data_IF_238027170862
#
_entry.id   IF_238027170862
#
_cell.length_a   1.000
_cell.length_b   1.000
_cell.length_c   1.000
_cell.angle_alpha   90.00
_cell.angle_beta   90.00
_cell.angle_gamma   90.00
#
_symmetry.space_group_name_H-M   'P 1'
#
loop_
_entity.id
_entity.type
_entity.pdbx_description
1 polymer ?
#
# COMPACT_ATOMS: atom_id res chain seq x y z
N UNK A 1 10.21 -28.64 24.57
CA UNK A 1 10.07 -28.50 23.12
C UNK A 1 11.38 -28.10 22.07
N UNK A 2 12.00 -26.96 22.11
CA UNK A 2 12.89 -26.63 21.07
C UNK A 2 13.81 -27.35 21.12
N UNK A 3 14.34 -27.93 22.30
CA UNK A 3 15.47 -28.82 22.12
C UNK A 3 15.01 -30.15 22.16
N UNK A 4 14.39 -30.66 21.55
CA UNK A 4 13.46 -32.23 21.13
C UNK A 4 13.75 -31.49 19.70
N UNK A 5 12.86 -30.87 19.47
CA UNK A 5 12.92 -30.20 17.88
C UNK A 5 14.85 -30.16 17.24
N UNK A 6 15.35 -29.31 17.64
CA UNK A 6 16.60 -29.33 17.71
C UNK A 6 17.31 -30.31 17.35
N UNK A 7 17.10 -31.54 18.21
CA UNK A 7 17.89 -32.98 18.53
C UNK A 7 17.26 -33.68 16.84
N UNK A 8 16.18 -33.57 16.68
CA UNK A 8 15.52 -33.92 15.67
C UNK A 8 15.86 -33.67 14.13
N UNK A 9 16.17 -32.16 14.11
CA UNK A 9 16.82 -31.34 12.86
C UNK A 9 18.68 -31.87 12.71
N UNK A 10 19.29 -31.81 14.01
CA UNK A 10 20.37 -32.51 14.12
C UNK A 10 20.99 -33.88 13.57
N UNK A 11 19.85 -34.56 13.80
CA UNK A 11 19.49 -35.77 13.41
C UNK A 11 18.80 -36.29 12.13
N UNK A 12 18.69 -35.41 11.47
CA UNK A 12 18.87 -35.34 9.50
C UNK A 12 16.81 -35.07 9.61
N UNK A 13 16.28 -34.81 10.52
CA UNK A 13 15.02 -34.71 10.05
C UNK A 13 14.85 -33.53 8.96
N UNK A 14 13.97 -33.51 8.29
CA UNK A 14 13.70 -32.62 6.87
C UNK A 14 12.42 -31.44 7.30
N UNK A 15 13.32 -31.05 6.62
CA UNK A 15 11.49 -29.54 6.55
C UNK A 15 10.50 -29.46 6.56
N UNK A 16 9.72 -30.89 6.42
CA UNK A 16 8.59 -31.04 6.11
C UNK A 16 7.75 -32.00 6.56
N UNK A 17 6.64 -31.54 7.64
CA UNK A 17 6.17 -32.33 8.19
C UNK A 17 5.66 -34.04 7.88
N UNK A 18 5.45 -34.16 6.87
CA UNK A 18 4.30 -35.18 6.65
C UNK A 18 4.36 -36.19 4.66
N UNK A 19 4.70 -34.98 4.38
CA UNK A 19 4.64 -35.12 2.56
C UNK A 19 5.30 -34.85 1.89
N UNK A 20 5.43 -34.59 0.82
CA UNK A 20 6.47 -33.60 -0.30
C UNK A 20 5.23 -32.48 0.25
N UNK A 21 5.31 -30.85 -0.42
CA UNK A 21 4.86 -30.09 0.15
C UNK A 21 4.18 -29.65 1.20
N UNK A 22 4.09 -29.99 2.40
CA UNK A 22 3.32 -29.81 3.24
C UNK A 22 4.21 -29.46 4.36
N UNK A 23 4.73 -27.47 4.69
CA UNK A 23 5.50 -26.94 4.95
C UNK A 23 5.38 -27.35 6.54
N UNK A 24 6.25 -27.47 6.83
CA UNK A 24 6.77 -27.18 8.70
C UNK A 24 6.21 -25.59 8.99
N UNK A 25 7.11 -25.13 8.28
CA UNK A 25 6.76 -23.54 8.64
C UNK A 25 5.41 -23.43 8.59
N UNK A 26 4.72 -23.35 7.53
CA UNK A 26 3.37 -23.01 7.75
C UNK A 26 2.16 -24.14 8.41
N UNK A 27 2.83 -24.99 9.12
CA UNK A 27 2.09 -25.69 10.16
C UNK A 27 2.61 -24.84 11.45
N UNK A 28 3.87 -24.74 11.56
CA UNK A 28 3.93 -23.99 13.11
C UNK A 28 3.07 -22.25 12.95
N UNK A 29 3.27 -21.83 11.89
CA UNK A 29 2.15 -20.27 11.98
C UNK A 29 0.75 -20.66 11.89
N UNK A 30 0.38 -21.70 11.65
CA UNK A 30 -0.89 -22.14 11.78
C UNK A 30 -1.67 -22.83 13.25
N UNK A 31 -0.63 -23.62 13.75
CA UNK A 31 -1.73 -24.28 14.87
C UNK A 31 -0.48 -23.67 16.30
N UNK A 32 0.45 -23.04 16.39
CA UNK A 32 1.22 -22.91 17.49
C UNK A 32 0.73 -21.76 17.92
N UNK A 33 -0.26 -21.90 18.89
CA UNK A 33 -0.72 -20.31 19.84
C UNK A 33 0.01 -19.10 20.62
N UNK A 34 1.05 -19.59 20.95
CA UNK A 34 2.06 -19.31 21.91
C UNK A 34 2.91 -18.15 21.04
N UNK A 35 3.33 -16.73 20.65
CA UNK A 35 3.89 -15.89 19.88
C UNK A 35 5.49 -16.29 20.12
N UNK A 36 6.09 -16.23 20.81
CA UNK A 36 6.92 -16.57 20.93
C UNK A 36 7.94 -17.78 21.20
N UNK A 37 7.01 -18.82 22.02
CA UNK A 37 7.59 -20.19 20.94
C UNK A 37 7.69 -20.33 19.77
N UNK A 38 6.46 -20.06 18.78
CA UNK A 38 6.07 -19.90 17.36
C UNK A 38 7.18 -19.08 16.79
N UNK A 39 7.63 -17.95 17.23
CA UNK A 39 8.63 -16.91 16.81
C UNK A 39 9.64 -18.14 16.55
N UNK A 40 10.35 -18.25 17.96
CA UNK A 40 11.80 -18.98 18.41
C UNK A 40 12.15 -20.28 17.32
N UNK A 41 10.85 -21.32 17.00
CA UNK A 41 10.20 -22.13 16.66
C UNK A 41 10.60 -21.73 14.91
N UNK A 42 9.84 -21.02 14.67
CA UNK A 42 9.90 -20.51 13.20
C UNK A 42 11.56 -19.55 12.75
N UNK A 43 12.20 -19.38 13.55
CA UNK A 43 13.58 -18.95 13.81
C UNK A 43 14.49 -20.35 13.49
N UNK A 44 14.20 -21.41 13.83
CA UNK A 44 15.42 -22.19 14.32
C UNK A 44 15.17 -23.34 13.08
N UNK A 45 13.75 -23.38 12.57
CA UNK A 45 13.45 -23.88 11.04
C UNK A 45 14.18 -23.16 10.31
N UNK A 46 14.05 -22.08 10.13
CA UNK A 46 14.65 -21.89 9.06
C UNK A 46 16.18 -21.60 8.67
N UNK A 47 16.61 -21.32 10.19
CA UNK A 47 18.20 -21.09 10.12
C UNK A 47 18.81 -22.94 9.93
N UNK A 48 17.72 -24.38 9.89
CA UNK A 48 17.96 -25.15 9.48
C UNK A 48 17.84 -26.18 8.11
N UNK A 49 17.61 -24.46 7.44
CA UNK A 49 17.34 -24.90 5.63
C UNK A 49 16.19 -24.56 5.88
N UNK A 50 14.81 -24.63 6.32
CA UNK A 50 13.28 -24.64 6.28
C UNK A 50 12.91 -23.56 4.86
N UNK A 51 12.59 -24.14 3.99
CA UNK A 51 11.94 -23.52 2.68
C UNK A 51 10.76 -22.47 2.86
N UNK A 52 11.15 -21.05 2.52
CA UNK A 52 10.07 -20.21 3.49
C UNK A 52 8.97 -20.28 2.06
N UNK A 53 9.21 -20.60 1.06
CA UNK A 53 8.31 -21.10 -0.16
C UNK A 53 7.10 -22.11 -0.12
N UNK A 54 7.85 -23.34 0.38
CA UNK A 54 6.97 -24.54 0.64
C UNK A 54 5.56 -24.15 0.92
N UNK A 55 5.03 -24.62 0.39
CA UNK A 55 3.42 -23.86 0.74
C UNK A 55 2.70 -25.41 1.59
N UNK A 56 2.05 -25.40 2.42
CA UNK A 56 1.20 -25.98 3.23
C UNK A 56 0.17 -26.87 2.63
N UNK A 57 -1.08 -27.35 3.50
CA UNK A 57 -1.63 -28.22 3.03
C UNK A 57 -2.28 -27.65 2.57
N UNK A 58 -2.73 -26.33 2.47
CA UNK A 58 -3.69 -25.62 1.85
C UNK A 58 -3.87 -25.22 0.72
N UNK A 59 -2.23 -24.91 -0.05
CA UNK A 59 -1.81 -24.34 -0.63
C UNK A 59 -0.98 -23.26 -0.57
N UNK A 60 -1.38 -22.74 0.35
CA UNK A 60 -0.83 -21.76 0.73
C UNK A 60 0.55 -21.16 0.96
N UNK A 61 1.78 -20.35 1.02
CA UNK A 61 2.82 -19.98 1.22
C UNK A 61 3.31 -19.35 2.90
N UNK A 62 3.81 -19.99 3.60
CA UNK A 62 4.20 -19.48 4.77
C UNK A 62 4.00 -17.98 4.93
N UNK A 63 4.27 -17.07 4.44
CA UNK A 63 3.99 -15.70 4.63
C UNK A 63 2.34 -15.62 4.20
N UNK A 64 2.02 -16.12 3.33
CA UNK A 64 0.21 -16.15 3.19
C UNK A 64 -0.39 -16.56 4.13
N UNK A 65 -0.14 -17.81 5.42
CA UNK A 65 -0.58 -18.24 6.28
C UNK A 65 -0.40 -17.63 7.28
N UNK A 66 1.23 -16.61 7.42
CA UNK A 66 0.71 -15.22 8.61
C UNK A 66 -0.16 -14.35 8.25
N UNK A 67 -0.26 -14.04 7.18
CA UNK A 67 -1.41 -12.99 7.17
C UNK A 67 -2.88 -13.15 6.74
N UNK A 68 -3.20 -14.20 6.83
CA UNK A 68 -4.43 -14.92 6.31
C UNK A 68 -5.37 -14.54 8.07
N UNK A 69 -4.99 -14.77 8.71
CA UNK A 69 -5.57 -14.20 10.44
C UNK A 69 -5.92 -12.82 10.38
N UNK A 70 -5.69 -11.77 9.16
CA UNK A 70 -6.14 -10.50 9.53
C UNK A 70 -7.37 -9.70 9.08
N UNK A 71 -7.99 -11.46 7.83
CA UNK A 71 -9.06 -11.28 7.31
C UNK A 71 -10.28 -11.99 7.96
N UNK A 72 -9.84 -13.68 8.86
CA UNK A 72 -10.57 -14.41 8.65
C UNK A 72 -11.03 -15.04 10.60
N UNK A 73 -9.97 -14.20 11.01
CA UNK A 73 -10.08 -15.04 12.96
C UNK A 73 -9.88 -13.69 14.12
N UNK A 74 -9.00 -12.43 14.03
CA UNK A 74 -8.88 -12.46 15.03
C UNK A 74 -8.69 -10.75 14.50
N UNK A 75 -9.58 -9.45 15.19
CA UNK A 75 -9.40 -7.83 14.76
C UNK A 75 -8.06 -7.85 15.55
N UNK A 76 -7.00 -7.14 15.02
CA UNK A 76 -5.90 -6.03 15.12
C UNK A 76 -5.59 -5.74 16.38
N UNK A 77 -7.40 -5.20 17.05
CA UNK A 77 -7.43 -4.61 18.54
C UNK A 77 -7.50 -5.26 19.32
N UNK A 78 -7.53 -6.72 18.88
CA UNK A 78 -7.84 -7.68 20.05
C UNK A 78 -5.91 -8.06 20.51
N UNK A 79 -5.30 -7.87 19.51
CA UNK A 79 -3.74 -8.32 19.79
C UNK A 79 -3.06 -6.99 20.51
N UNK A 80 -2.75 -8.04 21.45
CA UNK A 80 -1.73 -7.31 22.46
C UNK A 80 -0.30 -6.97 21.19
N UNK A 81 -0.11 -5.23 22.27
CA UNK A 81 1.34 -4.95 21.83
C UNK A 81 2.50 -6.42 21.55
N UNK A 82 2.79 -7.14 22.09
CA UNK A 82 3.79 -8.06 22.35
C UNK A 82 3.63 -8.90 21.08
N UNK A 83 2.23 -9.15 20.70
CA UNK A 83 1.81 -10.01 19.41
C UNK A 83 2.27 -9.50 18.53
N UNK A 84 1.63 -8.47 18.37
CA UNK A 84 2.06 -7.52 17.42
C UNK A 84 3.41 -7.81 16.72
N UNK A 85 3.83 -7.30 18.04
CA UNK A 85 5.44 -7.11 17.66
C UNK A 85 6.51 -8.71 16.83
N UNK A 86 5.92 -9.56 17.37
CA UNK A 86 6.23 -11.02 17.14
C UNK A 86 5.42 -11.48 16.32
N UNK A 87 4.14 -10.56 16.01
CA UNK A 87 3.23 -10.82 13.85
C UNK A 87 4.93 -10.50 13.45
N UNK A 88 4.91 -9.08 13.12
CA UNK A 88 5.94 -8.41 12.32
C UNK A 88 7.55 -8.77 12.36
N UNK A 89 8.06 -9.43 13.51
CA UNK A 89 9.20 -10.28 13.54
C UNK A 89 9.33 -11.21 12.78
N UNK A 90 8.22 -12.01 12.65
CA UNK A 90 8.00 -13.55 11.77
C UNK A 90 7.65 -13.58 10.75
N UNK A 91 6.82 -11.82 10.40
CA UNK A 91 6.85 -11.42 8.83
C UNK A 91 8.23 -11.25 8.41
N UNK A 92 8.83 -10.39 9.05
CA UNK A 92 10.46 -9.98 8.98
C UNK A 92 11.33 -11.26 8.64
N UNK A 93 11.47 -11.86 9.52
CA UNK A 93 12.14 -12.97 9.59
C UNK A 93 12.22 -14.15 8.38
N UNK A 94 10.50 -14.69 7.79
CA UNK A 94 10.29 -14.98 6.58
C UNK A 94 10.93 -14.53 5.53
N UNK A 95 10.74 -13.31 5.30
CA UNK A 95 11.52 -12.43 3.88
C UNK A 95 12.59 -12.10 4.23
N UNK A 96 13.71 -11.91 5.43
CA UNK A 96 15.00 -12.02 5.42
C UNK A 96 15.41 -13.30 4.87
N UNK A 97 14.44 -14.51 4.57
CA UNK A 97 14.85 -16.15 4.41
C UNK A 97 14.40 -16.20 3.26
N UNK A 98 13.59 -15.17 2.59
CA UNK A 98 13.23 -15.23 0.87
C UNK A 98 12.13 -15.65 0.17
N UNK A 99 11.63 -15.53 1.43
CA UNK A 99 9.59 -15.42 1.45
C UNK A 99 9.34 -14.65 0.36
N UNK A 100 8.85 -14.77 -1.02
CA UNK A 100 8.33 -14.29 -1.74
C UNK A 100 6.92 -13.20 -1.53
N UNK A 101 7.40 -11.78 -1.24
CA UNK A 101 6.45 -10.98 -0.97
C UNK A 101 5.16 -11.03 -1.87
N UNK A 102 5.09 -11.74 -3.14
CA UNK A 102 4.25 -11.38 -4.32
C UNK A 102 3.30 -12.80 -4.31
N UNK A 103 3.92 -13.69 -3.28
CA UNK A 103 3.15 -14.97 -2.84
C UNK A 103 1.45 -15.26 -3.56
N UNK A 104 0.90 -16.15 -3.24
CA UNK A 104 -0.59 -16.49 -3.70
C UNK A 104 -1.08 -17.12 -2.59
N UNK A 105 -2.13 -17.07 -2.61
CA UNK A 105 -3.00 -17.96 -1.22
C UNK A 105 -3.95 -19.31 -2.54
N UNK A 106 -4.18 -20.41 -2.27
CA UNK A 106 -4.94 -20.83 -2.83
C UNK A 106 -6.53 -20.38 -4.01
N UNK A 107 -6.80 -19.09 -2.73
CA UNK A 107 -7.77 -18.42 -3.29
C UNK A 107 -7.34 -17.08 -4.28
N UNK A 108 -6.25 -17.57 -4.44
CA UNK A 108 -5.57 -16.45 -5.31
C UNK A 108 -4.93 -14.77 -4.70
N UNK A 109 -5.47 -15.29 -2.94
CA UNK A 109 -5.19 -13.59 -2.99
C UNK A 109 -3.85 -13.36 -2.82
N UNK A 110 -3.31 -12.30 -2.90
CA UNK A 110 -1.99 -11.62 -2.41
C UNK A 110 -1.73 -11.22 -1.08
N UNK A 111 -0.29 -11.19 -0.52
CA UNK A 111 -0.05 -9.93 0.51
C UNK A 111 -1.07 -8.54 0.55
N UNK A 112 -0.55 -8.49 -0.80
CA UNK A 112 -1.33 -6.72 -1.25
C UNK A 112 -2.82 -6.84 -1.20
N UNK A 113 -3.89 -7.69 -1.34
CA UNK A 113 -4.61 -8.06 -1.17
C UNK A 113 -4.95 -8.25 0.22
N UNK A 114 -4.46 -8.80 1.06
CA UNK A 114 -4.69 -8.86 2.57
C UNK A 114 -4.92 -7.34 3.03
N UNK A 115 -3.52 -6.58 2.68
CA UNK A 115 -3.29 -5.50 3.50
C UNK A 115 -4.06 -3.97 2.83
N UNK A 116 -4.99 -4.28 1.67
CA UNK A 116 -5.71 -3.43 1.29
C UNK A 116 -7.56 -3.96 2.00
N UNK A 117 -7.83 -4.86 1.92
CA UNK A 117 -8.76 -6.16 2.52
C UNK A 117 -8.98 -4.60 4.01
N UNK A 118 -7.71 -5.80 4.71
CA UNK A 118 -7.60 -5.14 6.32
C UNK A 118 -7.77 -3.42 6.60
N UNK A 119 -7.28 -2.52 6.09
CA UNK A 119 -7.51 -1.25 5.63
C UNK A 119 -8.60 -0.40 5.52
N UNK A 120 -9.72 -1.77 4.31
CA UNK A 120 -10.85 -1.14 4.52
C UNK A 120 -11.73 -1.52 5.37
N UNK A 121 -11.40 -2.81 6.39
CA UNK A 121 -12.51 -2.92 7.51
C UNK A 121 -12.31 -1.85 8.39
N UNK A 122 -11.15 -1.86 8.48
CA UNK A 122 -10.28 -0.75 9.64
C UNK A 122 -10.89 0.69 9.47
N UNK A 123 -10.93 1.60 8.36
CA UNK A 123 -11.36 2.85 7.87
C UNK A 123 -12.56 3.71 8.25
N UNK A 124 -13.72 1.99 8.28
CA UNK A 124 -15.10 2.03 8.82
C UNK A 124 -15.06 2.37 9.88
N UNK A 125 -14.21 1.93 11.10
CA UNK A 125 -14.34 1.59 12.30
C UNK A 125 -14.69 3.30 13.17
N UNK A 126 -15.24 3.33 14.22
CA UNK A 126 -15.51 4.81 14.69
C UNK A 126 -14.44 4.72 16.31
N UNK A 127 -13.89 3.67 16.40
CA UNK A 127 -13.11 3.69 17.28
C UNK A 127 -11.40 4.22 17.34
N UNK A 128 -11.29 5.74 17.19
CA UNK A 128 -9.79 6.35 16.99
C UNK A 128 -9.00 5.75 17.36
N UNK A 129 -9.11 5.22 18.35
CA UNK A 129 -7.66 4.75 19.06
C UNK A 129 -7.53 3.34 18.50
N UNK A 130 -8.56 2.38 17.94
CA UNK A 130 -8.39 1.15 17.77
C UNK A 130 -8.16 1.31 16.07
N UNK A 131 -8.13 2.24 15.18
CA UNK A 131 -8.05 2.40 13.93
C UNK A 131 -6.57 3.10 13.84
N UNK A 132 -6.00 3.93 14.57
CA UNK A 132 -4.75 4.72 14.58
C UNK A 132 -3.61 3.42 14.92
N UNK A 133 -3.82 2.52 16.26
CA UNK A 133 -2.98 1.52 16.22
C UNK A 133 -3.51 0.38 15.16
N UNK A 134 -4.29 0.18 14.34
CA UNK A 134 -4.50 -0.68 13.23
C UNK A 134 -3.83 -0.15 12.26
N UNK A 135 -3.53 0.95 12.01
CA UNK A 135 -2.97 1.89 10.69
C UNK A 135 -1.31 1.87 11.01
N UNK A 136 -0.97 2.08 12.19
CA UNK A 136 0.32 2.09 12.53
C UNK A 136 0.60 0.46 11.85
N UNK A 137 -0.12 -0.60 12.88
CA UNK A 137 0.75 -2.01 12.25
C UNK A 137 0.68 -2.22 10.99
N UNK A 138 -0.77 -1.78 9.91
CA UNK A 138 -0.38 -2.07 8.28
C UNK A 138 0.48 -1.17 7.87
N UNK A 139 0.73 -0.02 8.55
CA UNK A 139 1.67 0.50 7.31
C UNK A 139 3.62 0.27 8.16
N UNK A 140 3.47 -0.15 9.17
CA UNK A 140 4.57 -1.26 9.15
C UNK A 140 4.92 -2.44 9.07
N UNK A 141 3.51 -2.95 8.12
CA UNK A 141 3.36 -5.02 7.80
C UNK A 141 4.08 -4.36 6.34
N UNK A 142 3.19 -3.51 5.84
CA UNK A 142 3.36 -2.83 4.40
C UNK A 142 5.18 -2.73 4.09
N UNK A 143 5.35 -1.86 4.62
CA UNK A 143 6.28 -0.94 4.40
C UNK A 143 7.94 -2.29 4.65
N UNK A 144 7.43 -3.46 5.53
CA UNK A 144 8.74 -4.52 5.56
C UNK A 144 8.57 -5.37 3.87
N UNK A 145 7.12 -5.68 3.92
CA UNK A 145 6.62 -5.80 2.80
C UNK A 145 7.63 -5.26 1.29
N UNK A 146 7.00 -4.23 1.24
CA UNK A 146 7.98 -3.24 0.30
C UNK A 146 9.31 -3.55 0.40
N UNK A 147 9.83 -3.37 1.24
CA UNK A 147 11.42 -3.44 1.55
C UNK A 147 11.91 -4.49 0.84
N UNK A 148 11.21 -5.91 1.44
CA UNK A 148 11.77 -7.37 0.43
C UNK A 148 11.17 -7.24 -0.51
N UNK A 149 10.62 -6.42 -1.44
CA UNK A 149 10.44 -6.59 -3.17
C UNK A 149 8.71 -7.16 -3.05
N UNK A 150 8.08 -6.95 -2.62
CA UNK A 150 6.65 -6.54 -2.40
C UNK A 150 6.59 -5.49 -3.88
N UNK A 151 5.69 -6.09 -4.67
CA UNK A 151 5.55 -5.66 -6.03
C UNK A 151 3.98 -4.12 -6.31
N UNK A 152 4.42 -3.21 -5.79
CA UNK A 152 2.97 -1.92 -5.78
C UNK A 152 2.17 -2.13 -7.05
N UNK A 153 2.64 -2.29 -8.17
CA UNK A 153 2.39 -1.98 -9.52
C UNK A 153 1.68 -3.22 -9.96
N UNK A 154 1.04 -4.28 -9.16
CA UNK A 154 0.72 -6.06 -9.13
C UNK A 154 -0.89 -5.51 -9.28
N UNK A 155 -0.93 -6.56 -10.76
CA UNK A 155 -2.70 -5.95 -11.23
C UNK A 155 -3.56 -7.17 -9.78
N UNK A 156 -4.30 -6.66 -9.17
CA UNK A 156 -5.05 -7.13 -7.69
C UNK A 156 -6.06 -7.76 -8.59
N UNK A 157 -6.95 -7.25 -8.91
CA UNK A 157 -8.44 -8.05 -9.78
C UNK A 157 -9.18 -7.21 -10.95
N UNK A 158 -9.68 -7.79 -12.23
CA UNK A 158 -10.29 -7.34 -12.84
C UNK A 158 -11.04 -5.62 -12.54
N UNK A 159 -11.78 -5.59 -11.31
CA UNK A 159 -12.31 -4.54 -10.82
C UNK A 159 -11.48 -3.74 -10.47
N UNK A 160 -9.73 -3.73 -9.76
CA UNK A 160 -9.36 -2.96 -9.20
C UNK A 160 -7.72 -3.27 -10.09
N UNK A 161 -7.70 -2.15 -10.93
CA UNK A 161 -6.13 -2.71 -11.43
C UNK A 161 -4.90 -2.46 -10.99
N UNK A 162 -5.04 -1.53 -9.97
CA UNK A 162 -3.90 -1.11 -9.17
C UNK A 162 -4.43 -1.06 -7.90
N UNK A 163 -3.33 -0.99 -6.54
CA UNK A 163 -3.43 -0.64 -5.78
C UNK A 163 -3.77 0.82 -5.39
N UNK A 164 -3.16 2.18 -5.94
CA UNK A 164 -3.21 3.20 -5.81
C UNK A 164 -5.09 3.45 -5.95
N UNK A 165 -5.70 2.68 -6.82
CA UNK A 165 -7.09 2.59 -6.87
C UNK A 165 -7.50 2.55 -5.68
N UNK A 166 -7.34 0.87 -5.18
CA UNK A 166 -7.82 0.56 -4.28
C UNK A 166 -7.48 1.33 -3.36
N UNK A 167 -6.83 2.35 -3.02
CA UNK A 167 -6.62 3.40 -1.83
C UNK A 167 -7.74 4.34 -1.93
N UNK A 168 -8.30 4.45 -3.33
CA UNK A 168 -9.72 5.60 -3.71
C UNK A 168 -10.92 4.93 -2.54
N UNK A 169 -11.16 3.61 -2.81
CA UNK A 169 -12.00 2.67 -1.80
C UNK A 169 -11.73 3.38 -0.08
N UNK A 170 -10.64 3.50 0.28
CA UNK A 170 -10.66 3.66 1.48
C UNK A 170 -11.09 5.47 1.64
N UNK A 171 -10.35 6.54 0.94
CA UNK A 171 -11.40 7.58 1.39
C UNK A 171 -12.95 7.51 0.45
N UNK A 172 -13.82 6.85 -0.33
CA UNK A 172 -15.01 6.32 -0.47
C UNK A 172 -15.49 6.04 1.16
N UNK A 173 -14.91 5.12 1.72
CA UNK A 173 -14.89 4.96 3.07
C UNK A 173 -15.10 5.76 4.16
N UNK A 174 -13.75 6.74 4.53
CA UNK A 174 -13.71 7.64 5.50
C UNK A 174 -14.85 8.17 5.67
N UNK A 175 -14.59 8.55 7.31
CA UNK A 175 -16.01 8.96 7.55
C UNK A 175 -15.48 10.33 8.11
N UNK A 176 -14.14 10.85 8.37
CA UNK A 176 -13.47 11.69 9.19
C UNK A 176 -12.74 12.62 8.28
N UNK A 177 -12.53 13.85 8.26
CA UNK A 177 -10.83 14.52 7.59
C UNK A 177 -9.85 13.95 8.02
N UNK A 178 -9.97 13.26 9.24
CA UNK A 178 -8.64 12.59 9.59
C UNK A 178 -8.07 11.31 9.03
N UNK A 179 -9.16 10.80 8.81
CA UNK A 179 -8.65 8.92 7.76
C UNK A 179 -8.17 9.37 6.31
N UNK A 180 -7.89 10.55 6.04
CA UNK A 180 -6.85 10.61 5.18
C UNK A 180 -5.61 10.89 5.16
N UNK A 181 -5.60 11.08 6.75
CA UNK A 181 -3.61 10.93 6.83
C UNK A 181 -3.46 9.17 7.10
N UNK A 182 -4.08 8.71 7.07
CA UNK A 182 -3.66 7.27 7.36
C UNK A 182 -4.04 6.75 5.38
N UNK A 183 -4.68 7.29 4.98
CA UNK A 183 -4.26 6.89 3.09
C UNK A 183 -3.59 7.47 2.42
N UNK A 184 -2.65 8.82 3.08
CA UNK A 184 -1.83 9.63 2.44
C UNK A 184 -0.76 8.77 3.24
N UNK A 185 -0.71 8.45 4.19
CA UNK A 185 0.54 7.39 5.17
C UNK A 185 1.42 6.28 3.53
N UNK A 186 -0.16 5.79 3.24
CA UNK A 186 0.32 4.16 2.67
C UNK A 186 0.11 4.71 1.59
N UNK A 187 -0.15 5.81 0.91
CA UNK A 187 -0.33 6.14 -0.62
C UNK A 187 1.48 6.61 -0.89
N UNK A 188 1.86 7.53 0.19
CA UNK A 188 3.18 7.40 0.57
C UNK A 188 4.31 6.71 0.54
N UNK A 189 4.21 5.52 0.93
CA UNK A 189 4.78 4.42 1.54
C UNK A 189 4.63 4.09 -0.17
N UNK A 190 3.70 3.02 -0.46
CA UNK A 190 3.32 2.95 -2.23
C UNK A 190 4.52 3.71 -2.94
N UNK A 191 4.49 4.82 -3.11
CA UNK A 191 5.28 5.79 -4.06
C UNK A 191 6.46 5.58 -4.05
N UNK A 192 6.98 5.38 -2.62
CA UNK A 192 8.67 5.70 -2.39
C UNK A 192 8.71 4.71 -2.13
N UNK A 193 8.53 3.41 -2.26
CA UNK A 193 8.84 2.24 -2.61
C UNK A 193 8.39 1.74 -4.10
N UNK A 194 7.82 2.35 -5.09
CA UNK A 194 8.10 1.84 -7.11
C UNK A 194 6.34 1.92 -7.41
N UNK A 195 5.73 2.12 -6.77
CA UNK A 195 4.45 2.39 -7.21
C UNK A 195 4.47 3.73 -8.36
N UNK A 196 3.76 3.34 -9.25
CA UNK A 196 3.37 4.13 -10.55
C UNK A 196 2.39 5.18 -10.04
N UNK A 197 2.54 6.83 -10.34
CA UNK A 197 1.43 7.41 -9.76
C UNK A 197 0.90 7.93 -11.47
N UNK A 198 1.19 7.45 -12.16
CA UNK A 198 0.47 7.94 -13.68
C UNK A 198 0.27 6.92 -14.53
N UNK A 199 -0.23 5.95 -13.41
CA UNK A 199 -0.78 4.34 -13.78
C UNK A 199 -2.47 4.59 -14.37
N UNK A 200 -2.75 4.72 -15.91
CA UNK A 200 -3.70 4.69 -16.85
C UNK A 200 -4.96 3.53 -16.23
N UNK A 201 -5.83 3.85 -15.51
CA UNK A 201 -7.03 2.71 -15.59
C UNK A 201 -7.52 2.68 -16.59
N UNK A 202 -8.35 1.57 -16.86
CA UNK A 202 -9.22 1.32 -18.23
C UNK A 202 -10.69 2.00 -17.64
N UNK A 203 -10.73 2.85 -18.37
CA UNK A 203 -12.66 3.47 -17.67
C UNK A 203 -12.99 2.69 -18.60
N UNK A 204 -13.87 1.26 -18.59
CA UNK A 204 -14.78 0.92 -19.44
C UNK A 204 -15.96 1.39 -19.91
N UNK A 205 -15.71 3.07 -19.49
CA UNK A 205 -16.88 3.96 -19.57
C UNK A 205 -16.50 5.23 -20.27
N UNK A 206 -16.53 4.59 -21.50
CA UNK A 206 -16.54 6.78 -22.28
C UNK A 206 -17.57 7.80 -21.26
N UNK A 207 -17.16 8.86 -21.24
CA UNK A 207 -17.91 9.89 -20.79
C UNK A 207 -18.76 10.47 -22.43
N UNK A 208 -19.75 9.61 -22.35
CA UNK A 208 -20.60 10.53 -23.39
C UNK A 208 -20.87 11.80 -23.42
N UNK A 209 -20.38 12.63 -24.04
CA UNK A 209 -20.35 14.20 -24.08
C UNK A 209 -21.51 14.65 -25.04
N UNK A 210 -22.60 15.02 -24.44
CA UNK A 210 -23.63 15.70 -25.43
C UNK A 210 -23.29 16.78 -25.62
N UNK A 211 -22.80 17.41 -26.83
CA UNK A 211 -23.28 18.92 -27.42
C UNK A 211 -24.52 18.86 -28.34
N UNK A 212 -24.77 20.25 -28.19
CA UNK A 212 -26.30 20.53 -28.98
C UNK A 212 -25.92 19.89 -30.30
N UNK A 213 -25.00 19.28 -31.31
CA UNK A 213 -24.66 19.10 -32.14
C UNK A 213 -23.91 17.78 -32.61
N UNK A 214 -23.50 17.12 -31.55
CA UNK A 214 -22.27 16.15 -31.97
C UNK A 214 -22.50 15.26 -30.53
N UNK A 215 -22.19 14.05 -30.42
CA UNK A 215 -21.64 13.35 -29.57
C UNK A 215 -20.12 13.19 -29.56
N UNK A 216 -19.62 13.38 -28.71
CA UNK A 216 -18.18 13.43 -28.56
C UNK A 216 -17.83 12.45 -27.98
N UNK A 217 -16.97 10.90 -27.58
CA UNK A 217 -16.49 10.51 -26.75
C UNK A 217 -14.81 11.27 -26.02
N UNK A 218 -15.44 11.63 -25.10
CA UNK A 218 -14.00 12.25 -24.37
C UNK A 218 -13.55 11.57 -24.09
N UNK A 219 -12.32 10.79 -23.89
CA UNK A 219 -11.78 10.27 -22.77
C UNK A 219 -11.33 10.43 -21.46
N UNK A 220 -12.30 9.65 -20.51
CA UNK A 220 -12.00 9.87 -19.07
C UNK A 220 -10.53 10.50 -18.84
N UNK A 221 -9.84 11.33 -18.24
CA UNK A 221 -8.46 11.40 -17.41
C UNK A 221 -8.55 9.85 -16.45
N UNK A 222 -8.16 8.74 -17.47
CA UNK A 222 -7.85 7.71 -16.34
C UNK A 222 -6.84 7.74 -15.33
N UNK A 223 -6.15 8.72 -14.92
CA UNK A 223 -5.48 9.01 -13.77
C UNK A 223 -6.26 8.92 -12.40
N UNK A 224 -5.58 8.29 -11.25
CA UNK A 224 -6.02 7.91 -10.23
C UNK A 224 -6.18 9.44 -9.19
N UNK A 225 -5.29 10.46 -9.35
CA UNK A 225 -5.34 11.99 -9.24
C UNK A 225 -6.51 12.58 -9.59
N UNK A 226 -7.12 12.13 -10.85
CA UNK A 226 -8.20 12.52 -11.16
C UNK A 226 -9.80 11.65 -10.75
N UNK A 227 -9.53 10.84 -10.43
CA UNK A 227 -10.79 9.85 -9.70
C UNK A 227 -11.03 10.62 -8.56
N UNK A 228 -9.57 10.83 -7.55
CA UNK A 228 -9.44 11.08 -6.28
C UNK A 228 -10.17 13.03 -5.87
N UNK A 229 -9.93 13.27 -6.90
CA UNK A 229 -10.76 14.75 -7.12
C UNK A 229 -12.26 14.70 -7.33
N UNK A 230 -12.47 13.86 -8.45
CA UNK A 230 -14.12 13.64 -8.57
C UNK A 230 -14.68 13.32 -6.97
N UNK A 231 -14.27 12.75 -6.13
CA UNK A 231 -14.75 11.64 -4.95
C UNK A 231 -14.20 12.36 -4.02
N UNK A 232 -13.37 12.97 -4.29
CA UNK A 232 -13.63 14.18 -3.05
C UNK A 232 -14.56 15.61 -3.29
N UNK A 233 -14.65 15.56 -4.53
CA UNK A 233 -15.64 17.25 -4.75
C UNK A 233 -17.42 16.25 -4.66
N UNK A 234 -17.55 15.39 -4.60
CA UNK A 234 -18.93 14.77 -4.09
C UNK A 234 -19.02 14.42 -2.30
N UNK A 235 -17.63 14.40 -1.92
CA UNK A 235 -17.63 14.03 -0.62
C UNK A 235 -17.49 14.77 0.06
N UNK A 236 -18.31 16.33 0.78
CA UNK A 236 -18.53 17.43 1.20
C UNK A 236 -17.36 17.47 2.80
N UNK A 237 -18.28 16.44 3.31
CA UNK A 237 -17.47 16.28 4.97
C UNK A 237 -16.04 16.12 4.79
N UNK A 238 -15.23 15.45 3.72
CA UNK A 238 -13.75 15.42 4.13
C UNK A 238 -13.21 17.05 3.86
N UNK A 239 -14.21 17.76 2.87
CA UNK A 239 -13.85 19.37 3.01
C UNK A 239 -14.09 20.25 4.06
N UNK A 240 -14.99 19.85 5.12
CA UNK A 240 -14.89 20.61 6.66
C UNK A 240 -13.54 21.00 6.88
N UNK A 241 -12.93 20.26 7.11
CA UNK A 241 -11.36 20.53 7.38
C UNK A 241 -10.88 21.73 7.16
N UNK A 242 -9.94 22.19 8.34
CA UNK A 242 -9.09 23.16 8.52
C UNK A 242 -7.71 22.66 8.10
N UNK A 243 -6.94 22.67 8.12
CA UNK A 243 -5.84 21.72 7.62
C UNK A 243 -5.97 21.16 6.41
N UNK A 244 -7.22 21.09 5.53
CA UNK A 244 -7.20 20.67 4.34
C UNK A 244 -6.55 19.61 3.74
N UNK A 245 -6.72 18.14 4.67
CA UNK A 245 -5.81 17.39 4.43
C UNK A 245 -6.07 16.43 3.16
N UNK A 246 -7.31 17.04 2.22
CA UNK A 246 -7.14 16.60 1.26
C UNK A 246 -6.26 17.16 0.07
N UNK A 247 -5.61 18.40 0.43
CA UNK A 247 -4.99 19.06 -0.35
C UNK A 247 -3.26 18.29 -0.53
N UNK A 248 -2.93 17.46 0.87
CA UNK A 248 -2.09 16.90 0.79
C UNK A 248 -1.73 15.82 0.00
N UNK A 249 -3.12 15.16 -0.17
CA UNK A 249 -3.06 14.07 -1.13
C UNK A 249 -2.90 14.55 -1.81
N UNK A 250 -3.58 15.22 -2.85
CA UNK A 250 -3.35 16.41 -4.05
C UNK A 250 -1.80 16.29 -4.72
N UNK A 251 -0.98 17.42 -2.89
CA UNK A 251 0.10 17.77 -2.94
C UNK A 251 1.13 15.98 -3.42
N UNK A 252 0.99 14.82 -2.66
CA UNK A 252 2.00 13.76 -3.13
C UNK A 252 1.67 13.37 -4.29
N UNK A 253 0.57 13.23 -5.23
CA UNK A 253 0.50 13.48 -6.89
C UNK A 253 1.64 14.33 -7.52
N UNK A 254 1.23 15.60 -6.94
CA UNK A 254 1.97 16.84 -7.51
C UNK A 254 3.38 16.77 -7.71
N UNK A 255 3.90 16.07 -6.11
CA UNK A 255 5.33 15.88 -6.14
C UNK A 255 5.67 15.11 -6.82
N UNK A 256 4.99 13.48 -7.11
CA UNK A 256 5.33 12.36 -8.00
C UNK A 256 4.78 12.19 -9.64
N UNK A 257 4.33 12.59 -9.77
CA UNK A 257 3.48 12.32 -10.96
C UNK A 257 4.45 12.68 -12.12
N UNK A 258 4.78 12.48 -13.39
CA UNK A 258 5.05 13.09 -14.89
C UNK A 258 4.47 14.56 -14.92
N UNK A 259 5.17 15.24 -15.42
CA UNK A 259 5.02 16.60 -15.59
C UNK A 259 3.75 16.69 -17.08
N UNK A 260 4.03 16.38 -18.05
CA UNK A 260 2.83 15.96 -18.57
C UNK A 260 1.16 15.41 -18.45
N UNK A 261 1.53 14.12 -17.81
CA UNK A 261 0.64 13.07 -16.93
C UNK A 261 -0.39 14.39 -15.68
N UNK A 262 0.37 15.25 -14.92
CA UNK A 262 -0.27 16.02 -14.22
C UNK A 262 -1.32 17.23 -14.84
N UNK A 263 -0.44 17.57 -15.30
CA UNK A 263 -1.08 19.20 -16.49
C UNK A 263 -2.19 18.72 -17.12
N UNK A 264 -2.31 17.46 -17.79
CA UNK A 264 -3.34 17.09 -18.40
C UNK A 264 -4.04 16.39 -17.67
N UNK A 265 -4.01 16.07 -16.13
CA UNK A 265 -4.99 15.82 -15.25
C UNK A 265 -5.82 16.53 -14.74
N UNK A 266 -4.85 17.78 -14.23
CA UNK A 266 -5.42 19.25 -13.62
C UNK A 266 -5.85 20.42 -14.27
N UNK A 267 -5.65 20.34 -15.98
CA UNK A 267 -6.17 20.96 -17.33
C UNK A 267 -7.80 20.41 -17.42
N UNK A 268 -7.63 18.89 -17.33
CA UNK A 268 -8.55 18.33 -17.37
C UNK A 268 -10.11 18.42 -16.03
N UNK A 269 -9.43 18.28 -15.17
CA UNK A 269 -10.08 18.54 -13.75
C UNK A 269 -11.05 19.78 -13.68
N UNK A 270 -10.16 21.08 -13.93
CA UNK A 270 -10.47 22.12 -14.12
C UNK A 270 -11.49 22.49 -15.59
N UNK A 271 -11.08 22.23 -16.07
CA UNK A 271 -12.23 21.93 -17.85
C UNK A 271 -13.31 21.64 -17.23
N UNK A 272 -13.46 20.45 -16.53
CA UNK A 272 -14.97 20.02 -16.41
C UNK A 272 -16.09 20.99 -15.08
N UNK A 273 -15.23 21.89 -14.76
CA UNK A 273 -16.19 22.92 -13.81
C UNK A 273 -17.70 23.07 -14.31
N UNK A 274 -17.89 22.85 -15.93
CA UNK A 274 -18.58 23.24 -16.49
C UNK A 274 -19.89 22.29 -16.38
N UNK A 275 -19.36 20.88 -16.39
CA UNK A 275 -20.37 19.93 -16.08
C UNK A 275 -20.93 19.22 -14.69
N UNK A 276 -19.70 19.87 -14.03
CA UNK A 276 -19.77 19.52 -12.52
C UNK A 276 -18.83 20.63 -11.31
N UNK A 277 -19.90 21.42 -11.24
CA UNK A 277 -19.45 22.76 -10.43
C UNK A 277 -18.06 22.10 -8.65
N UNK A 278 -17.13 22.95 -9.22
CA UNK A 278 -16.22 21.89 -8.39
C UNK A 278 -16.70 23.08 -7.01
N UNK A 279 -16.19 22.21 -5.65
CA UNK A 279 -16.10 23.13 -4.16
C UNK A 279 -15.03 23.85 -4.30
N UNK A 280 -15.29 25.13 -3.54
CA UNK A 280 -14.40 26.30 -3.95
C UNK A 280 -12.85 25.77 -3.64
N UNK A 281 -13.07 25.27 -2.55
CA UNK A 281 -11.60 24.81 -1.64
C UNK A 281 -10.45 24.28 -2.44
N UNK A 282 -11.34 23.07 -3.35
CA UNK A 282 -10.72 22.19 -4.48
C UNK A 282 -10.12 23.13 -5.87
N UNK A 283 -11.19 23.45 -5.79
CA UNK A 283 -10.83 24.58 -6.92
C UNK A 283 -9.64 25.28 -6.85
N UNK A 284 -9.71 26.01 -5.56
CA UNK A 284 -8.31 26.95 -5.21
C UNK A 284 -7.68 26.33 -5.26
N UNK A 285 -7.15 25.08 -4.74
CA UNK A 285 -5.99 24.54 -4.51
C UNK A 285 -5.27 23.76 -6.04
N UNK A 286 -6.45 23.48 -7.15
CA UNK A 286 -6.22 23.01 -8.29
C UNK A 286 -5.91 24.02 -8.93
N UNK A 287 -6.65 25.41 -8.84
CA UNK A 287 -6.38 26.71 -9.53
C UNK A 287 -4.48 26.93 -9.30
N UNK A 288 -4.44 26.85 -8.22
CA UNK A 288 -3.14 27.41 -8.03
C UNK A 288 -2.06 26.32 -8.36
N UNK A 289 -2.32 25.14 -7.90
CA UNK A 289 -1.18 24.61 -8.94
C UNK A 289 -0.94 23.95 -10.30
N UNK A 290 -2.17 24.50 -11.14
CA UNK A 290 -2.32 25.12 -12.46
C UNK A 290 -1.58 26.26 -13.40
N UNK A 291 -2.03 27.14 -12.35
CA UNK A 291 -1.32 28.55 -12.70
C UNK A 291 0.02 28.67 -12.61
N UNK A 292 1.02 27.97 -11.70
CA UNK A 292 2.20 28.19 -11.17
C UNK A 292 3.27 27.02 -11.67
N UNK A 293 4.43 26.92 -12.69
CA UNK A 293 4.65 26.05 -13.29
C UNK A 293 5.26 25.53 -12.03
N UNK A 294 5.96 24.22 -12.08
CA UNK A 294 7.12 23.53 -11.13
C UNK A 294 8.40 23.94 -10.80
N UNK A 295 9.02 24.32 -10.43
CA UNK A 295 9.98 24.95 -9.46
C UNK A 295 11.17 24.01 -10.42
N UNK A 296 12.19 24.24 -10.50
CA UNK A 296 13.18 23.68 -10.86
C UNK A 296 13.66 22.59 -10.02
N UNK A 297 13.73 22.69 -8.76
CA UNK A 297 14.20 21.92 -7.69
C UNK A 297 12.78 20.64 -7.49
N UNK A 298 11.64 21.15 -7.66
CA UNK A 298 10.65 20.12 -8.16
C UNK A 298 10.87 19.33 -9.35
N UNK A 299 11.07 19.92 -10.85
CA UNK A 299 11.58 19.20 -11.69
C UNK A 299 12.49 18.18 -11.54
N UNK A 300 13.35 18.28 -11.33
CA UNK A 300 14.70 18.04 -10.74
C UNK A 300 14.59 16.55 -9.71
N UNK A 301 13.43 17.07 -8.89
CA UNK A 301 13.19 15.52 -7.95
C UNK A 301 12.27 14.64 -8.31
N UNK A 302 11.44 14.86 -9.85
CA UNK A 302 10.54 13.88 -10.31
C UNK A 302 11.52 13.14 -10.75
N UNK A 303 12.54 14.27 -11.68
CA UNK A 303 13.28 13.56 -12.51
C UNK A 303 14.06 12.45 -11.98
N UNK A 304 14.50 12.87 -11.21
CA UNK A 304 15.88 11.39 -9.81
C UNK A 304 14.71 10.41 -9.12
N UNK A 305 13.68 10.85 -9.03
CA UNK A 305 12.59 9.87 -8.70
C UNK A 305 12.57 8.76 -9.84
N UNK A 306 12.47 9.20 -10.88
CA UNK A 306 11.68 8.34 -12.19
C UNK A 306 13.07 7.90 -12.32
N UNK A 307 14.16 8.13 -12.65
CA UNK A 307 15.65 7.53 -12.88
C UNK A 307 15.69 6.44 -11.53
N UNK A 308 14.97 6.80 -10.58
CA UNK A 308 15.38 5.62 -9.66
C UNK A 308 14.71 4.57 -9.56
N UNK A 309 13.69 4.21 -10.45
CA UNK A 309 12.17 3.47 -10.82
C UNK A 309 11.63 3.80 -10.23
N UNK A 310 11.44 5.07 -9.05
CA UNK A 310 10.65 5.54 -8.34
C UNK A 310 10.85 4.31 -6.46
N UNK A 311 11.77 3.94 -6.38
CA UNK A 311 12.14 2.71 -4.98
C UNK A 311 13.11 3.96 -4.77
N UNK A 312 12.86 4.98 -4.21
CA UNK A 312 13.62 5.92 -3.29
C UNK A 312 13.83 5.71 -1.82
N UNK A 313 12.79 5.03 -1.41
CA UNK A 313 13.63 4.77 0.32
C UNK A 313 14.17 3.70 0.12
N UNK A 314 14.79 2.78 -1.12
CA UNK A 314 15.57 1.18 -0.46
C UNK A 314 16.87 2.31 -1.44
N UNK A 315 16.98 3.43 -2.35
CA UNK A 315 18.19 3.15 -3.24
C UNK A 315 18.87 5.42 -2.70
N UNK A 316 18.03 5.63 -1.96
CA UNK A 316 18.72 7.37 -1.58
C UNK A 316 19.59 7.20 -1.07
N UNK A 317 19.96 6.23 -0.01
CA UNK A 317 21.23 6.08 1.07
C UNK A 317 22.79 5.58 0.25
N UNK A 318 22.09 5.30 -1.20
CA UNK A 318 22.81 4.86 -2.11
C UNK A 318 24.16 6.05 -3.35
N UNK A 319 22.95 7.01 -2.90
CA UNK A 319 23.51 8.58 -3.32
C UNK A 319 24.25 9.18 -2.62
N UNK A 320 25.20 9.53 -2.82
CA UNK A 320 26.25 10.43 -2.13
C UNK A 320 25.74 12.09 -2.42
N UNK A 321 24.48 12.35 -1.46
CA UNK A 321 23.83 13.47 -1.33
C UNK A 321 23.33 13.82 -0.01
N UNK A 322 23.60 15.29 0.50
CA UNK A 322 23.50 15.55 1.93
C UNK A 322 22.17 15.32 2.25
N UNK A 323 22.15 15.21 3.53
CA UNK A 323 20.99 15.00 4.42
C UNK A 323 19.77 15.30 3.80
N UNK A 324 19.80 17.10 3.88
CA UNK A 324 18.42 17.71 3.46
C UNK A 324 18.20 17.57 2.43
N UNK A 325 18.55 17.11 0.92
CA UNK A 325 18.67 16.34 -0.39
C UNK A 325 17.63 15.05 0.06
N UNK A 326 18.51 14.08 1.08
CA UNK A 326 17.92 12.91 0.73
C UNK A 326 16.00 12.95 1.49
N UNK A 327 16.20 13.48 2.64
CA UNK A 327 14.90 14.08 3.10
C UNK A 327 13.98 14.65 2.25
N UNK A 328 14.28 15.66 1.63
CA UNK A 328 13.30 16.09 0.12
C UNK A 328 12.80 14.89 -0.34
N UNK A 329 14.32 14.21 -1.27
CA UNK A 329 13.78 13.07 -1.95
C UNK A 329 12.74 11.76 -1.73
N UNK A 330 12.82 11.77 0.17
CA UNK A 330 12.06 11.11 0.63
C UNK A 330 10.54 11.56 1.18
N UNK A 331 10.68 12.72 0.53
CA UNK A 331 8.92 13.54 0.64
C UNK A 331 8.97 13.85 2.57
N UNK A 332 9.88 13.19 2.95
CA UNK A 332 9.80 13.73 4.62
C UNK A 332 10.12 15.23 5.01
N UNK A 333 10.59 15.96 3.99
CA UNK A 333 10.82 17.55 4.21
C UNK A 333 9.68 17.86 4.25
N UNK A 334 9.18 18.86 5.37
CA UNK A 334 8.46 19.87 5.94
C UNK A 334 9.57 21.08 5.46
N UNK A 335 9.46 22.17 5.12
CA UNK A 335 10.12 23.21 4.69
C UNK A 335 10.55 23.97 5.90
#
# INVERSE_FOLDING_TARGET
>A
MLHLVRYLLQNGAGHSINRQGNSALACVLRHVRDWEFRYELLDMLLQNGGDPNCVGRDGSAPLMVCLVPLINKDPLHCLSHTKKVFYLNSVRLLCRHGANPNCRSRSNLTPLHVLVFTASEYITLNRENDKESAFAFISQLLTILLQHGLDPNAHLSQRTEHILLALLDLVQNARQPTDLDYVCALTLALLVHGADPNVQISSSEPIICHSQSSVYLKKASSQVLCYFIQLVNTKTELLTDREERFAQFIGLYYNTMEHRALYSCLKGALANVSLVPLHSKVARVLRNLYSQPRSLKQIARVAIYRALGRRVAITVNKLNLPGPLREYLLFEWTP
#
